data_IF_629931361582
#
_entry.id   IF_629931361582
#
_cell.length_a   1.000
_cell.length_b   1.000
_cell.length_c   1.000
_cell.angle_alpha   90.00
_cell.angle_beta   90.00
_cell.angle_gamma   90.00
#
_symmetry.space_group_name_H-M   'P 1'
#
loop_
_entity.id
_entity.type
_entity.pdbx_description
1 polymer ?
#
# COMPACT_ATOMS: atom_id res chain seq x y z
N UNK A 1 12.79 -7.07 41.05
CA UNK A 1 12.56 -6.39 39.85
C UNK A 1 13.24 -7.83 39.51
N UNK A 2 12.14 -7.82 38.64
CA UNK A 2 12.40 -9.39 37.37
C UNK A 2 12.77 -8.82 36.17
N UNK A 3 13.64 -9.19 35.46
CA UNK A 3 14.49 -8.54 33.80
C UNK A 3 13.93 -9.36 33.12
N UNK A 4 12.75 -9.24 31.99
CA UNK A 4 12.32 -10.20 30.99
C UNK A 4 13.50 -9.56 30.05
N UNK A 5 13.87 -10.35 28.89
CA UNK A 5 14.77 -10.32 27.43
C UNK A 5 13.86 -10.93 26.95
N UNK A 6 12.87 -10.25 25.79
CA UNK A 6 12.48 -11.34 25.19
C UNK A 6 12.96 -11.20 23.37
N UNK A 7 12.70 -12.27 22.96
CA UNK A 7 13.79 -12.56 21.66
C UNK A 7 13.51 -13.82 20.54
N UNK A 8 13.79 -13.97 19.89
CA UNK A 8 13.96 -15.04 18.76
C UNK A 8 15.19 -16.13 19.48
N UNK A 9 15.12 -16.44 20.37
CA UNK A 9 16.58 -16.72 20.89
C UNK A 9 16.56 -18.88 20.75
N UNK A 10 16.95 -19.64 20.32
CA UNK A 10 17.26 -20.73 20.78
C UNK A 10 17.76 -21.08 22.45
N UNK A 11 17.55 -22.38 22.35
CA UNK A 11 17.51 -22.22 23.94
C UNK A 11 19.26 -22.47 23.91
N UNK A 12 20.26 -22.68 23.36
CA UNK A 12 21.25 -22.80 23.97
C UNK A 12 21.76 -20.91 23.36
N UNK A 13 21.15 -20.63 22.50
CA UNK A 13 21.80 -19.04 22.44
C UNK A 13 21.20 -18.15 23.64
N UNK A 14 19.47 -18.30 23.97
CA UNK A 14 19.29 -18.23 25.66
C UNK A 14 20.12 -18.16 26.58
N UNK A 15 20.93 -19.38 26.75
CA UNK A 15 21.83 -19.84 27.84
C UNK A 15 23.31 -19.03 27.54
N UNK A 16 24.25 -18.78 26.55
CA UNK A 16 24.68 -18.07 26.00
C UNK A 16 24.67 -16.50 26.46
N UNK A 17 23.31 -16.04 26.01
CA UNK A 17 23.50 -14.62 26.60
C UNK A 17 22.32 -14.73 28.07
N UNK A 18 22.46 -15.35 29.06
CA UNK A 18 22.21 -15.02 30.12
C UNK A 18 23.36 -15.17 31.23
N UNK A 19 24.44 -16.53 30.60
CA UNK A 19 25.73 -16.43 31.01
C UNK A 19 26.53 -14.78 30.71
N UNK A 20 26.47 -14.53 29.55
CA UNK A 20 27.32 -13.20 28.86
C UNK A 20 26.95 -12.14 30.02
N UNK A 21 25.53 -11.91 30.37
CA UNK A 21 24.61 -10.80 31.40
C UNK A 21 25.13 -11.21 32.88
N UNK A 22 25.02 -12.30 33.22
CA UNK A 22 25.62 -12.30 34.44
C UNK A 22 27.34 -12.50 34.71
N UNK A 23 27.92 -12.40 33.13
CA UNK A 23 29.66 -12.31 33.45
C UNK A 23 29.84 -10.92 33.39
N UNK A 24 28.88 -10.00 32.60
CA UNK A 24 29.38 -8.45 32.38
C UNK A 24 28.91 -7.81 34.22
N UNK A 25 27.80 -8.39 34.53
CA UNK A 25 27.40 -7.61 35.94
C UNK A 25 28.19 -8.11 36.80
N UNK A 26 29.05 -9.11 36.85
CA UNK A 26 30.10 -9.48 37.76
C UNK A 26 31.34 -8.77 37.78
N UNK A 27 31.49 -8.47 36.83
CA UNK A 27 32.69 -7.45 36.69
C UNK A 27 32.79 -6.20 37.22
N UNK A 28 31.45 -5.59 37.19
CA UNK A 28 31.36 -3.74 37.08
C UNK A 28 30.94 -3.49 38.63
N UNK A 29 30.32 -4.36 39.50
CA UNK A 29 30.53 -4.33 41.13
C UNK A 29 29.73 -5.06 41.66
N UNK A 30 31.03 -5.77 42.70
CA UNK A 30 30.82 -7.03 43.81
C UNK A 30 30.31 -6.53 44.46
N UNK A 31 29.36 -5.59 44.90
CA UNK A 31 28.64 -5.81 45.55
C UNK A 31 26.59 -6.08 45.36
N UNK A 32 26.82 -5.62 44.09
CA UNK A 32 25.50 -5.92 43.12
C UNK A 32 25.20 -6.86 42.50
N UNK A 33 25.55 -8.36 42.87
CA UNK A 33 25.25 -9.55 41.56
C UNK A 33 23.59 -9.41 41.71
N UNK A 34 23.34 -9.18 40.35
CA UNK A 34 22.18 -9.60 39.90
C UNK A 34 22.49 -10.98 39.34
N UNK A 35 21.71 -12.48 39.75
CA UNK A 35 21.81 -13.48 39.68
C UNK A 35 20.85 -13.81 38.65
N UNK A 36 20.97 -14.13 37.55
CA UNK A 36 20.16 -14.71 36.11
C UNK A 36 20.40 -15.73 36.43
N UNK A 37 18.95 -16.72 36.97
CA UNK A 37 18.61 -17.65 36.44
C UNK A 37 17.93 -17.57 35.21
N UNK A 38 18.25 -19.35 33.86
CA UNK A 38 17.36 -19.63 33.29
C UNK A 38 16.18 -19.91 33.59
N UNK A 39 14.72 -19.72 33.69
CA UNK A 39 13.53 -20.00 33.89
C UNK A 39 13.02 -20.76 32.89
N UNK A 40 12.08 -21.19 32.53
CA UNK A 40 11.64 -22.28 31.82
C UNK A 40 11.52 -21.66 30.54
N UNK A 41 11.64 -21.98 29.52
CA UNK A 41 11.70 -21.99 28.09
C UNK A 41 10.12 -22.27 27.75
N UNK A 42 9.49 -21.37 27.13
CA UNK A 42 7.89 -21.61 26.68
C UNK A 42 8.44 -20.99 25.45
N UNK A 43 8.00 -22.01 24.28
CA UNK A 43 8.05 -21.28 22.98
C UNK A 43 6.58 -21.27 22.44
N UNK A 44 6.51 -20.04 22.28
CA UNK A 44 5.49 -19.12 21.86
C UNK A 44 5.77 -19.45 20.42
N UNK A 45 4.91 -19.94 19.49
CA UNK A 45 4.61 -19.96 18.16
C UNK A 45 3.87 -18.81 17.97
N UNK A 46 4.53 -18.32 16.61
CA UNK A 46 3.88 -16.87 15.66
C UNK A 46 2.24 -17.28 15.87
N UNK A 47 1.91 -16.11 15.96
CA UNK A 47 0.16 -15.58 16.73
C UNK A 47 -0.81 -16.12 15.11
N UNK A 48 0.02 -15.79 13.76
CA UNK A 48 -0.67 -16.08 12.92
C UNK A 48 -0.20 -17.24 11.79
N UNK A 49 0.83 -18.15 12.61
CA UNK A 49 1.12 -19.28 12.01
C UNK A 49 2.46 -18.88 11.35
N UNK A 50 2.91 -19.94 11.02
CA UNK A 50 4.41 -20.15 10.08
C UNK A 50 4.57 -19.74 8.95
N UNK A 51 3.40 -19.71 7.95
CA UNK A 51 3.05 -19.54 6.73
C UNK A 51 2.35 -18.48 6.50
N UNK A 52 1.80 -17.28 7.59
CA UNK A 52 0.91 -16.57 7.36
C UNK A 52 1.34 -15.24 6.17
N UNK A 53 3.17 -15.08 6.17
CA UNK A 53 3.47 -13.99 5.81
C UNK A 53 3.64 -14.97 4.11
N UNK A 54 3.42 -15.92 3.61
CA UNK A 54 3.20 -16.51 2.06
C UNK A 54 1.55 -16.57 1.85
N UNK A 55 0.75 -16.83 2.69
CA UNK A 55 -0.49 -16.40 2.45
C UNK A 55 -1.12 -15.43 2.19
N UNK A 56 -0.41 -14.29 2.58
CA UNK A 56 -0.13 -12.93 2.22
C UNK A 56 0.03 -12.78 1.15
N UNK A 57 1.11 -13.13 0.73
CA UNK A 57 1.98 -12.82 -0.94
C UNK A 57 1.17 -13.61 -1.63
N UNK A 58 0.56 -14.43 -1.44
CA UNK A 58 -0.42 -15.21 -2.63
C UNK A 58 -1.65 -14.55 -2.70
N UNK A 59 -2.23 -14.23 -1.72
CA UNK A 59 -3.80 -13.33 -1.80
C UNK A 59 -3.64 -11.91 -2.16
N UNK A 60 -2.22 -11.25 -1.81
CA UNK A 60 -2.08 -9.78 -2.81
C UNK A 60 -1.85 -10.28 -3.91
N UNK A 61 -0.70 -11.71 -4.62
CA UNK A 61 -1.12 -11.84 -6.00
C UNK A 61 -2.07 -12.07 -7.08
N UNK A 62 -3.08 -12.96 -6.30
CA UNK A 62 -4.29 -13.13 -6.82
C UNK A 62 -5.65 -11.73 -6.54
N UNK A 63 -4.96 -10.73 -5.57
CA UNK A 63 -5.99 -9.91 -5.92
C UNK A 63 -5.42 -8.74 -6.80
N UNK A 64 -4.21 -8.77 -7.11
CA UNK A 64 -3.52 -8.07 -8.22
C UNK A 64 -4.01 -8.46 -9.35
N UNK A 65 -3.93 -9.64 -9.72
CA UNK A 65 -4.55 -10.63 -10.85
C UNK A 65 -5.85 -10.35 -11.10
N UNK A 66 -6.85 -10.53 -9.90
CA UNK A 66 -8.15 -9.94 -10.27
C UNK A 66 -8.38 -8.47 -10.82
N UNK A 67 -8.13 -7.97 -10.15
CA UNK A 67 -7.57 -6.06 -9.97
C UNK A 67 -7.53 -5.83 -12.03
N UNK A 68 -6.40 -6.34 -12.29
CA UNK A 68 -5.70 -6.41 -13.63
C UNK A 68 -6.66 -6.87 -14.74
N UNK A 69 -7.41 -7.85 -14.73
CA UNK A 69 -8.68 -8.69 -14.93
C UNK A 69 -9.25 -7.54 -15.34
N UNK A 70 -10.24 -7.32 -13.88
CA UNK A 70 -11.19 -6.30 -13.81
C UNK A 70 -10.75 -5.21 -15.36
N UNK A 71 -9.68 -3.89 -14.83
CA UNK A 71 -9.16 -3.23 -15.58
C UNK A 71 -9.49 -3.50 -16.82
N UNK A 72 -8.91 -4.77 -17.52
CA UNK A 72 -8.86 -4.97 -19.01
C UNK A 72 -10.08 -5.26 -19.33
N UNK A 73 -10.59 -5.91 -19.34
CA UNK A 73 -12.42 -6.18 -19.39
C UNK A 73 -13.10 -4.97 -19.68
N UNK A 74 -12.87 -3.81 -18.31
CA UNK A 74 -13.66 -2.40 -18.32
C UNK A 74 -13.56 -1.78 -19.11
N UNK A 75 -11.90 -1.43 -18.86
CA UNK A 75 -11.44 -0.49 -19.50
C UNK A 75 -10.30 -0.50 -20.48
N UNK A 76 -10.10 -1.45 -21.31
CA UNK A 76 -9.16 -2.17 -22.14
C UNK A 76 -7.81 -1.15 -22.16
N UNK A 77 -7.21 -0.30 -23.11
CA UNK A 77 -6.59 0.84 -23.05
C UNK A 77 -6.22 1.24 -21.94
N UNK A 78 -7.20 1.85 -21.29
CA UNK A 78 -6.62 2.72 -20.36
C UNK A 78 -5.99 1.54 -19.15
N UNK A 79 -6.45 0.46 -19.04
CA UNK A 79 -5.99 -0.54 -18.31
C UNK A 79 -4.54 -0.70 -18.16
N UNK A 80 -3.86 -0.53 -18.84
CA UNK A 80 -2.78 -0.25 -19.45
C UNK A 80 -1.37 0.73 -18.38
N UNK A 81 -2.43 1.59 -18.79
CA UNK A 81 -1.89 2.99 -18.17
C UNK A 81 -2.07 3.06 -16.44
N UNK A 82 -3.37 2.19 -15.89
CA UNK A 82 -3.04 2.16 -14.77
C UNK A 82 -2.32 0.80 -13.96
N UNK A 83 -1.97 -0.02 -14.94
CA UNK A 83 -0.97 -1.22 -14.43
C UNK A 83 0.14 -0.46 -14.61
N UNK A 84 0.70 -0.20 -15.43
CA UNK A 84 1.98 0.33 -15.48
C UNK A 84 2.12 1.66 -13.98
N UNK A 85 1.55 2.49 -13.74
CA UNK A 85 0.98 3.30 -12.54
C UNK A 85 1.26 2.79 -11.76
N UNK A 86 0.51 1.62 -11.42
CA UNK A 86 0.44 0.89 -10.28
C UNK A 86 1.91 0.06 -9.56
N UNK A 87 2.38 -0.33 -11.03
CA UNK A 87 3.76 -0.91 -10.99
C UNK A 87 4.66 -0.59 -10.29
N UNK A 88 4.63 1.40 -10.86
CA UNK A 88 5.57 2.14 -10.34
C UNK A 88 5.05 2.33 -8.97
N UNK A 89 4.03 2.66 -8.72
CA UNK A 89 3.71 3.08 -7.07
C UNK A 89 3.93 2.10 -5.69
N UNK A 90 3.72 0.12 -6.40
CA UNK A 90 4.27 -0.89 -5.72
C UNK A 90 6.43 -0.51 -5.51
N UNK A 91 6.82 -0.20 -6.62
CA UNK A 91 8.17 -0.10 -6.77
C UNK A 91 8.27 1.20 -5.82
N UNK A 92 7.61 2.16 -5.51
CA UNK A 92 8.39 3.51 -4.79
C UNK A 92 7.82 2.96 -3.46
N UNK A 93 7.16 2.37 -3.56
CA UNK A 93 6.25 1.68 -1.65
C UNK A 93 7.39 0.99 -1.54
N UNK A 94 7.85 -0.10 -2.22
CA UNK A 94 9.20 -0.96 -1.50
C UNK A 94 10.28 -0.01 -1.34
N UNK A 95 10.42 0.75 -1.92
CA UNK A 95 12.21 1.06 -1.85
C UNK A 95 11.85 2.38 -0.37
N UNK A 96 10.42 2.97 -0.30
CA UNK A 96 10.02 3.49 0.96
C UNK A 96 10.08 2.62 2.31
N UNK A 97 9.85 1.53 1.93
CA UNK A 97 9.48 0.48 3.40
C UNK A 97 11.04 -0.03 3.69
N UNK A 98 11.84 -0.08 2.52
CA UNK A 98 13.37 -0.15 2.79
C UNK A 98 14.03 0.37 3.18
N UNK A 99 13.86 1.97 2.84
CA UNK A 99 15.10 3.01 3.09
C UNK A 99 14.61 3.78 4.53
N UNK A 100 13.29 3.54 5.23
CA UNK A 100 12.85 4.30 6.09
C UNK A 100 13.04 2.89 7.34
N UNK A 101 13.84 3.11 8.16
CA UNK A 101 14.54 2.54 9.62
C UNK A 101 13.65 2.04 10.78
N UNK A 102 12.47 2.75 10.75
CA UNK A 102 11.39 2.83 11.37
C UNK A 102 10.58 1.64 10.84
N UNK A 103 10.65 1.27 9.49
CA UNK A 103 9.33 0.34 8.72
C UNK A 103 10.12 -1.42 8.49
N UNK A 104 9.33 -2.08 8.63
CA UNK A 104 9.95 -3.51 8.63
C UNK A 104 8.81 -4.29 7.77
N UNK A 105 9.32 -5.41 7.13
CA UNK A 105 8.18 -6.34 6.58
C UNK A 105 7.42 -7.39 7.60
N UNK A 106 6.48 -6.53 7.42
CA UNK A 106 5.29 -7.67 8.59
C UNK A 106 4.30 -8.07 7.88
N UNK A 107 3.12 -8.46 8.51
CA UNK A 107 1.46 -8.76 8.26
C UNK A 107 1.00 -7.26 8.00
N UNK A 108 0.89 -6.54 9.45
CA UNK A 108 0.92 -5.10 9.22
C UNK A 108 0.69 -4.23 7.68
N UNK A 109 2.37 -4.65 7.57
CA UNK A 109 2.60 -3.70 6.42
C UNK A 109 2.38 -4.33 5.33
N UNK A 110 1.63 -5.65 5.51
CA UNK A 110 1.40 -6.18 3.91
C UNK A 110 0.25 -5.11 3.60
N UNK A 111 -1.13 -5.59 5.29
CA UNK A 111 -2.33 -5.16 5.13
C UNK A 111 -2.21 -3.27 4.43
N UNK A 112 -1.10 -2.70 4.88
CA UNK A 112 -1.21 -0.95 4.63
C UNK A 112 -0.59 -1.37 3.14
N UNK A 113 -0.31 -2.35 2.64
CA UNK A 113 0.08 -2.05 1.08
C UNK A 113 -1.10 -2.43 0.63
N UNK A 114 -2.35 -3.33 0.74
CA UNK A 114 -3.41 -3.89 0.71
C UNK A 114 -4.79 -2.46 -0.03
N UNK A 115 -4.57 -2.02 1.34
CA UNK A 115 -5.40 -0.49 1.63
C UNK A 115 -4.84 0.49 0.76
N UNK A 116 -3.95 0.55 0.77
CA UNK A 116 -2.89 1.73 -0.08
C UNK A 116 -3.24 2.02 -1.67
N UNK A 117 -3.06 -0.20 -2.23
CA UNK A 117 -3.38 -0.45 -3.50
C UNK A 117 -5.35 -0.05 -3.88
N UNK A 118 -5.40 -0.91 -3.02
CA UNK A 118 -6.85 -0.20 -3.07
C UNK A 118 -7.68 1.14 -3.35
N UNK A 119 -6.58 2.00 -2.47
CA UNK A 119 -7.34 3.42 -2.45
C UNK A 119 -6.56 4.20 -3.92
N UNK A 120 -5.71 3.24 -4.06
CA UNK A 120 -4.93 3.59 -5.70
C UNK A 120 -5.90 2.98 -6.64
N UNK A 121 -6.21 2.51 -6.70
CA UNK A 121 -7.46 1.46 -7.86
C UNK A 121 -8.73 2.75 -8.07
N UNK A 122 -9.13 2.83 -6.60
CA UNK A 122 -10.42 3.13 -6.56
C UNK A 122 -10.18 4.71 -7.06
N UNK A 123 -9.57 5.52 -7.00
CA UNK A 123 -9.25 6.66 -7.87
C UNK A 123 -8.73 6.79 -9.05
N UNK A 124 -8.35 5.95 -9.36
CA UNK A 124 -8.03 5.75 -11.07
C UNK A 124 -10.09 5.27 -11.36
N UNK A 125 -10.44 4.24 -10.86
CA UNK A 125 -11.73 3.86 -11.42
C UNK A 125 -13.08 5.28 -11.29
N UNK A 126 -13.24 5.95 -10.33
CA UNK A 126 -13.55 7.19 -10.46
C UNK A 126 -13.10 8.25 -11.18
N UNK A 127 -12.06 8.59 -11.51
CA UNK A 127 -11.34 9.33 -12.57
C UNK A 127 -11.79 8.73 -14.18
N UNK A 128 -11.60 7.30 -14.34
CA UNK A 128 -12.02 6.67 -15.55
C UNK A 128 -13.21 6.95 -16.18
N UNK A 129 -14.49 6.95 -14.84
CA UNK A 129 -15.80 6.48 -14.80
C UNK A 129 -16.39 8.11 -15.07
N UNK A 130 -15.32 9.01 -14.67
CA UNK A 130 -16.10 10.33 -14.53
C UNK A 130 -15.51 10.52 -16.32
N UNK A 131 -14.42 10.03 -16.79
CA UNK A 131 -13.97 10.52 -18.39
C UNK A 131 -14.97 10.21 -19.35
N UNK A 132 -15.48 8.74 -19.18
CA UNK A 132 -16.13 7.93 -19.53
C UNK A 132 -17.84 8.29 -19.56
N UNK A 133 -18.41 9.20 -18.37
CA UNK A 133 -19.45 9.95 -18.39
C UNK A 133 -19.36 11.40 -19.36
N UNK A 134 -18.36 11.89 -19.57
CA UNK A 134 -18.08 13.46 -19.91
C UNK A 134 -17.92 12.86 -21.91
N UNK A 135 -17.32 11.74 -21.85
CA UNK A 135 -17.50 11.08 -23.48
C UNK A 135 -18.71 10.48 -24.09
N UNK A 136 -19.62 9.81 -23.14
CA UNK A 136 -21.08 9.57 -23.65
C UNK A 136 -21.56 10.85 -23.82
N UNK A 137 -21.47 12.38 -23.28
CA UNK A 137 -21.90 13.45 -23.41
C UNK A 137 -21.48 14.16 -24.85
N UNK A 138 -20.70 13.24 -25.74
CA UNK A 138 -20.58 13.97 -26.60
C UNK A 138 -19.11 14.63 -27.23
N UNK A 139 -18.28 14.59 -25.47
CA UNK A 139 -17.06 15.35 -25.75
C UNK A 139 -15.83 14.77 -26.56
N UNK A 140 -15.03 14.94 -26.91
CA UNK A 140 -13.82 14.64 -27.38
C UNK A 140 -13.16 13.67 -26.32
N UNK A 141 -12.28 12.38 -26.67
CA UNK A 141 -11.65 11.94 -25.73
C UNK A 141 -10.47 12.72 -24.83
N UNK A 142 -10.08 13.84 -25.74
CA UNK A 142 -8.88 14.35 -25.21
C UNK A 142 -9.72 15.67 -23.50
N UNK A 143 -10.60 16.13 -24.44
CA UNK A 143 -11.60 17.30 -23.55
C UNK A 143 -12.49 16.16 -22.52
N UNK A 144 -12.81 15.00 -22.74
CA UNK A 144 -13.58 14.04 -21.63
C UNK A 144 -12.21 14.12 -20.58
N UNK A 145 -11.16 13.38 -20.94
CA UNK A 145 -9.84 13.74 -19.78
C UNK A 145 -9.70 14.45 -19.19
N UNK A 146 -9.62 16.04 -20.07
CA UNK A 146 -9.40 16.92 -19.24
C UNK A 146 -9.90 17.40 -18.12
N UNK A 147 -11.22 17.25 -18.84
CA UNK A 147 -12.87 17.98 -17.54
C UNK A 147 -12.87 16.60 -16.57
N UNK A 148 -12.54 15.32 -16.88
CA UNK A 148 -12.86 14.21 -15.73
C UNK A 148 -11.61 14.82 -14.64
N UNK A 149 -10.76 14.64 -14.98
CA UNK A 149 -9.37 15.08 -14.18
C UNK A 149 -9.60 16.32 -13.37
N UNK A 150 -10.03 17.45 -14.03
CA UNK A 150 -10.16 18.84 -13.39
C UNK A 150 -11.60 18.57 -11.81
N UNK A 151 -12.69 17.45 -12.38
CA UNK A 151 -13.46 17.65 -11.58
C UNK A 151 -13.35 16.81 -11.09
N UNK A 152 -12.47 15.70 -10.96
CA UNK A 152 -12.27 14.86 -9.53
C UNK A 152 -11.11 15.35 -8.82
N UNK A 153 -10.17 16.72 -9.03
CA UNK A 153 -9.16 16.70 -8.49
C UNK A 153 -9.17 16.93 -6.94
N UNK A 154 -10.47 17.97 -6.89
CA UNK A 154 -10.25 18.13 -4.97
C UNK A 154 -10.97 16.59 -4.41
N UNK A 155 -11.87 15.89 -5.09
CA UNK A 155 -12.22 15.04 -4.03
C UNK A 155 -11.52 13.82 -3.84
N UNK A 156 -10.33 13.99 -5.32
CA UNK A 156 -9.45 12.81 -5.52
C UNK A 156 -8.06 13.40 -3.63
N UNK A 157 -8.25 14.33 -4.22
CA UNK A 157 -6.92 15.47 -2.63
C UNK A 157 -7.63 15.58 -1.56
N UNK A 158 -9.05 15.26 -1.34
CA UNK A 158 -9.72 15.72 -0.16
C UNK A 158 -9.70 13.83 0.38
N UNK A 159 -9.82 12.80 -0.75
CA UNK A 159 -9.60 11.54 -0.08
C UNK A 159 -8.04 11.08 0.17
N UNK A 160 -7.35 11.59 0.12
CA UNK A 160 -5.73 11.20 0.52
C UNK A 160 -5.78 11.86 1.49
N UNK A 161 -5.55 13.06 1.51
CA UNK A 161 -4.92 13.86 2.53
C UNK A 161 -6.36 14.06 4.03
N UNK A 162 -7.52 13.47 3.91
CA UNK A 162 -7.85 12.95 4.94
C UNK A 162 -7.75 11.35 5.54
N UNK A 163 -7.33 10.86 4.46
CA UNK A 163 -6.58 9.08 5.12
C UNK A 163 -5.19 9.09 5.39
N UNK A 164 -4.70 10.50 4.88
CA UNK A 164 -2.95 10.39 4.97
C UNK A 164 -3.24 10.88 6.48
N UNK A 165 -4.25 12.06 6.75
CA UNK A 165 -3.93 12.89 7.83
C UNK A 165 -4.36 11.84 8.96
N UNK A 166 -5.45 10.87 8.96
CA UNK A 166 -5.63 9.90 9.92
C UNK A 166 -4.74 8.91 10.35
N UNK A 167 -3.88 8.50 9.32
CA UNK A 167 -2.73 7.24 9.35
C UNK A 167 -1.67 8.05 9.84
N UNK A 168 -1.34 9.24 9.52
CA UNK A 168 -0.06 9.87 10.51
C UNK A 168 -0.36 10.31 12.07
N UNK A 169 -1.65 10.95 11.94
CA UNK A 169 -2.46 10.54 13.64
C UNK A 169 -1.99 9.71 14.22
N UNK A 170 -2.26 8.36 13.65
CA UNK A 170 -2.06 7.31 14.01
C UNK A 170 -1.29 7.09 14.48
N UNK A 171 -0.08 7.00 13.80
CA UNK A 171 1.19 7.09 14.04
C UNK A 171 2.29 7.61 14.81
N UNK A 172 1.84 9.02 15.23
CA UNK A 172 2.00 9.43 16.20
C UNK A 172 1.66 9.85 17.58
N UNK A 173 0.44 8.48 17.52
CA UNK A 173 -0.19 8.39 19.07
C UNK A 173 1.16 7.16 19.25
N UNK A 174 1.43 6.34 18.97
CA UNK A 174 2.94 5.54 19.11
C UNK A 174 2.08 4.14 19.58
N UNK A 175 1.00 3.87 18.97
CA UNK A 175 0.39 2.30 19.30
C UNK A 175 1.68 1.49 19.04
N UNK A 176 2.39 0.51 19.25
CA UNK A 176 3.58 -0.61 19.31
C UNK A 176 3.41 -1.47 17.61
N UNK A 177 2.23 -1.53 17.81
CA UNK A 177 2.11 -2.40 16.52
C UNK A 177 1.39 -2.28 15.31
N UNK A 178 0.64 -0.91 15.39
CA UNK A 178 0.05 0.01 14.53
C UNK A 178 0.30 1.42 13.78
N UNK A 179 1.31 1.37 14.56
CA UNK A 179 2.54 2.69 14.07
C UNK A 179 3.12 2.35 12.70
N UNK A 180 3.85 1.47 12.68
CA UNK A 180 4.35 1.08 10.96
C UNK A 180 3.25 0.65 10.32
N UNK A 181 2.27 0.22 10.81
CA UNK A 181 1.02 0.03 9.59
C UNK A 181 0.61 2.02 9.15
N UNK A 182 0.35 2.31 10.04
CA UNK A 182 -0.21 3.62 9.74
C UNK A 182 0.95 4.60 8.90
N UNK A 183 2.21 4.51 9.37
CA UNK A 183 2.78 5.14 8.19
C UNK A 183 3.12 4.82 7.28
N UNK A 184 3.19 3.25 6.85
CA UNK A 184 3.02 2.68 5.79
C UNK A 184 1.90 2.95 4.69
N UNK A 185 0.77 2.83 5.40
CA UNK A 185 -0.26 3.55 4.89
C UNK A 185 -0.56 4.92 4.54
N UNK A 186 0.13 6.04 5.59
CA UNK A 186 -0.31 7.26 5.44
C UNK A 186 1.00 7.88 4.34
N UNK A 187 2.51 7.10 3.94
CA UNK A 187 2.76 6.96 2.87
C UNK A 187 2.43 6.46 1.53
N UNK A 188 1.92 5.28 1.70
CA UNK A 188 0.87 5.00 0.82
C UNK A 188 -0.11 5.81 0.40
N UNK A 189 -0.86 6.32 0.83
CA UNK A 189 -2.40 7.27 0.35
C UNK A 189 -1.58 8.37 -0.37
N UNK A 190 -0.65 8.66 0.52
CA UNK A 190 0.33 10.44 -0.29
C UNK A 190 0.85 10.03 -1.61
N UNK A 191 1.08 8.77 -2.08
CA UNK A 191 1.81 8.04 -3.40
C UNK A 191 0.71 7.78 -4.15
N UNK A 192 -0.42 7.44 -3.70
CA UNK A 192 -1.63 7.00 -4.93
C UNK A 192 -1.43 7.85 -5.14
N UNK A 193 -1.75 8.88 -4.36
CA UNK A 193 -2.31 10.20 -4.94
C UNK A 193 -1.94 10.94 -6.04
N UNK A 194 -0.36 10.69 -5.88
CA UNK A 194 0.59 11.86 -6.61
C UNK A 194 0.55 10.87 -7.95
N UNK A 195 0.83 8.93 -7.85
CA UNK A 195 0.52 8.60 -8.57
C UNK A 195 -1.08 9.15 -9.89
N UNK A 196 -1.73 8.84 -9.14
CA UNK A 196 -3.26 8.98 -9.89
C UNK A 196 -3.43 9.90 -10.90
N UNK A 197 -2.86 11.35 -9.82
CA UNK A 197 -3.13 12.51 -10.46
C UNK A 197 -2.19 12.93 -11.65
N UNK A 198 -0.82 12.50 -11.00
CA UNK A 198 0.64 12.82 -12.16
C UNK A 198 1.09 11.64 -12.88
N UNK A 199 0.69 10.53 -12.56
CA UNK A 199 1.86 9.54 -13.10
C UNK A 199 0.45 8.43 -14.39
N UNK A 200 -0.41 8.61 -13.86
CA UNK A 200 -1.50 7.49 -14.48
C UNK A 200 -2.31 8.80 -15.44
N UNK A 201 -1.97 9.99 -15.45
CA UNK A 201 -2.79 11.11 -16.45
C UNK A 201 -1.76 10.80 -17.45
N UNK A 202 -0.46 10.92 -16.85
CA UNK A 202 0.82 11.11 -17.96
C UNK A 202 0.39 9.68 -18.89
N UNK A 203 0.60 8.46 -18.56
CA UNK A 203 0.26 7.83 -18.89
C UNK A 203 -0.57 7.57 -20.28
N UNK A 204 -1.90 7.98 -19.19
CA UNK A 204 -3.41 7.85 -20.38
C UNK A 204 -2.37 8.84 -22.10
N UNK A 205 -2.20 10.31 -21.70
CA UNK A 205 -2.04 11.43 -22.70
C UNK A 205 -1.36 10.38 -23.63
N UNK A 206 0.35 9.78 -23.25
CA UNK A 206 1.40 8.66 -23.77
C UNK A 206 0.42 7.83 -24.88
N UNK A 207 -0.47 6.57 -24.18
CA UNK A 207 -1.10 6.10 -24.90
C UNK A 207 -2.07 6.89 -26.09
N UNK A 208 -2.65 7.81 -25.47
CA UNK A 208 -3.86 8.19 -26.42
C UNK A 208 -3.18 9.04 -27.77
N UNK A 209 -2.04 9.59 -27.74
CA UNK A 209 -0.96 9.99 -28.78
C UNK A 209 -1.00 8.85 -30.08
N UNK A 210 -0.36 7.42 -29.40
CA UNK A 210 -0.48 6.42 -30.46
C UNK A 210 -1.66 6.00 -30.83
N UNK A 211 -2.94 6.11 -30.28
CA UNK A 211 -4.16 5.47 -30.73
C UNK A 211 -4.99 5.95 -31.99
N UNK A 212 -5.20 5.58 -33.13
CA UNK A 212 -6.45 6.21 -34.08
C UNK A 212 -7.76 6.41 -33.44
N UNK A 213 -8.42 5.56 -32.81
CA UNK A 213 -9.63 5.47 -32.76
C UNK A 213 -9.92 5.39 -31.17
N UNK A 214 -9.39 6.23 -30.58
CA UNK A 214 -9.42 6.60 -29.16
C UNK A 214 -10.85 6.03 -28.08
N UNK A 215 -12.28 6.33 -28.69
CA UNK A 215 -13.35 5.53 -27.71
C UNK A 215 -13.26 4.18 -28.09
N UNK A 216 -13.04 3.69 -29.42
CA UNK A 216 -13.28 1.76 -29.42
C UNK A 216 -12.02 1.23 -28.30
N UNK A 217 -11.33 2.01 -28.56
CA UNK A 217 -10.30 1.44 -27.83
C UNK A 217 -10.02 1.12 -25.93
N UNK A 218 -10.69 2.57 -25.36
CA UNK A 218 -11.32 2.27 -24.38
C UNK A 218 -12.57 1.85 -24.04
N UNK A 219 -13.36 1.26 -24.73
CA UNK A 219 -14.84 0.84 -24.74
C UNK A 219 -15.67 1.84 -24.06
N UNK A 220 -15.32 2.91 -24.69
CA UNK A 220 -16.51 4.50 -24.61
C UNK A 220 -17.31 4.33 -25.48
N UNK A 221 -18.50 4.52 -25.17
CA UNK A 221 -19.63 4.30 -26.20
C UNK A 221 -20.31 5.73 -25.66
N UNK A 222 -21.07 6.07 -26.68
CA UNK A 222 -21.27 7.53 -27.02
C UNK A 222 -23.11 7.38 -27.01
N UNK A 223 -23.72 7.98 -26.33
CA UNK A 223 -25.17 7.97 -26.08
C UNK A 223 -25.64 7.94 -27.13
N UNK A 224 -26.55 7.74 -27.54
CA UNK A 224 -27.31 7.43 -29.00
C UNK A 224 -28.47 8.65 -28.47
N UNK A 225 -28.51 9.94 -29.47
CA UNK A 225 -29.51 10.89 -28.78
C UNK A 225 -30.58 9.84 -29.69
N UNK A 226 -32.00 9.16 -29.03
CA UNK A 226 -32.77 8.76 -29.94
C UNK A 226 -33.59 10.44 -29.98
N UNK A 227 -33.66 10.94 -31.73
CA UNK A 227 -34.38 11.77 -31.84
C UNK A 227 -35.61 11.21 -32.11
N UNK A 228 -36.30 11.57 -30.98
CA UNK A 228 -38.31 11.93 -31.33
C UNK A 228 -38.80 12.70 -32.27
N UNK A 229 -38.99 11.66 -32.97
CA UNK A 229 -39.65 12.11 -34.19
C UNK A 229 -41.40 12.29 -33.86
#
# INVERSE_FOLDING_TARGET
>A
DTLYISGSYSEESAAICTRAINTALKNENAENTLELTLGDSVLHEAGYGANALYGLYIAYGVCFVAMAVFFLIRYRLLAFAHLYSYLIFLFVMILCVWSIPLTYISTETFLAFMLASLVFCASNVLVFEKARGEFALGKTMTSSVKTAYKRSLWSLVDLHLVLAALSFITFGIGLTNLSVFALVLGLGTVFSGLATIGLTRFMWAIMMSFTPNKGKFCNFKREEVEDDD
#
